data_IF_219814304859
#
_entry.id   IF_219814304859
#
_cell.length_a   1.000
_cell.length_b   1.000
_cell.length_c   1.000
_cell.angle_alpha   90.00
_cell.angle_beta   90.00
_cell.angle_gamma   90.00
#
_symmetry.space_group_name_H-M   'P 1'
#
loop_
_entity.id
_entity.type
_entity.pdbx_description
1 polymer ?
#
# COMPACT_ATOMS: atom_id res chain seq x y z
N UNK A 1 11.27 3.40 -11.27
CA UNK A 1 10.47 2.67 -12.37
C UNK A 1 9.13 3.02 -12.62
N UNK A 2 8.37 2.59 -14.11
CA UNK A 2 7.12 2.72 -14.26
C UNK A 2 6.18 1.42 -14.25
N UNK A 3 4.98 2.21 -13.17
CA UNK A 3 4.15 1.03 -13.50
C UNK A 3 3.26 0.70 -14.39
N UNK A 4 3.19 -0.40 -14.70
CA UNK A 4 2.42 -0.90 -16.15
C UNK A 4 1.23 -2.27 -15.79
N UNK A 5 0.71 -2.23 -16.45
CA UNK A 5 -0.77 -3.39 -16.47
C UNK A 5 -1.68 -2.36 -15.77
N UNK A 6 -2.72 -3.24 -15.23
CA UNK A 6 -3.74 -2.89 -15.08
C UNK A 6 -4.47 -3.57 -13.86
N UNK A 7 -5.57 -2.74 -13.17
CA UNK A 7 -6.87 -3.85 -12.40
C UNK A 7 -7.09 -4.67 -13.01
N UNK A 8 -7.46 -5.41 -12.20
CA UNK A 8 -8.63 -7.01 -12.71
C UNK A 8 -9.01 -7.32 -11.44
N UNK A 9 -9.54 -6.82 -10.38
CA UNK A 9 -10.16 -6.77 -9.41
C UNK A 9 -9.88 -8.07 -8.45
N UNK A 10 -8.50 -7.89 -8.16
CA UNK A 10 -8.06 -9.18 -7.39
C UNK A 10 -8.18 -9.35 -5.89
N UNK A 11 -9.06 -8.12 -5.43
CA UNK A 11 -9.68 -7.82 -4.12
C UNK A 11 -8.15 -7.29 -3.05
N UNK A 12 -6.68 -7.88 -3.40
CA UNK A 12 -5.71 -7.31 -2.46
C UNK A 12 -5.55 -6.62 -1.53
N UNK A 13 -5.54 -5.42 -3.03
CA UNK A 13 -5.43 -4.59 -1.89
C UNK A 13 -6.17 -3.61 -1.36
N UNK A 14 -7.13 -4.08 -0.93
CA UNK A 14 -8.63 -4.11 -0.32
C UNK A 14 -8.58 -4.64 1.30
N UNK A 15 -7.66 -5.26 1.61
CA UNK A 15 -7.52 -6.26 2.67
C UNK A 15 -6.70 -5.84 4.07
N UNK A 16 -5.95 -4.36 3.69
CA UNK A 16 -5.69 -3.78 4.31
C UNK A 16 -5.68 -2.32 4.21
N UNK A 17 -5.11 -1.29 5.53
CA UNK A 17 -5.36 -0.36 4.75
C UNK A 17 -3.55 0.30 5.36
N UNK A 18 -3.05 1.12 4.69
CA UNK A 18 -1.75 1.23 4.94
C UNK A 18 -1.64 2.83 5.57
N UNK A 19 -1.05 3.20 6.19
CA UNK A 19 -0.96 4.73 7.34
C UNK A 19 0.62 4.93 6.60
N UNK A 20 0.98 6.37 6.22
CA UNK A 20 2.07 6.52 6.69
C UNK A 20 2.01 8.20 7.33
N UNK A 21 3.20 7.95 8.28
CA UNK A 21 3.21 8.97 9.45
C UNK A 21 4.42 9.71 9.47
N UNK A 22 4.15 10.85 10.18
CA UNK A 22 5.69 11.76 10.25
C UNK A 22 6.70 10.36 11.04
N UNK A 23 8.05 10.25 11.14
CA UNK A 23 8.63 9.69 11.62
C UNK A 23 9.21 10.13 13.05
N UNK A 24 9.54 11.27 12.90
CA UNK A 24 10.21 12.00 14.18
C UNK A 24 8.99 12.54 15.40
N UNK A 25 8.35 13.18 14.39
CA UNK A 25 7.06 12.81 15.53
C UNK A 25 6.58 12.11 16.40
N UNK A 26 6.37 11.21 15.59
CA UNK A 26 5.52 10.02 16.02
C UNK A 26 6.56 9.40 17.28
N UNK A 27 8.11 9.28 16.58
CA UNK A 27 9.06 8.85 18.11
C UNK A 27 9.28 9.67 19.18
N UNK A 28 8.85 11.13 18.69
CA UNK A 28 8.98 11.57 20.15
C UNK A 28 8.03 11.78 20.75
N UNK A 29 6.30 11.34 20.29
CA UNK A 29 5.72 11.01 20.78
C UNK A 29 5.48 9.69 21.81
N UNK A 30 5.76 8.72 21.30
CA UNK A 30 6.15 7.73 22.04
C UNK A 30 7.09 6.96 22.88
N UNK A 31 8.48 7.90 22.45
CA UNK A 31 9.71 7.85 23.18
C UNK A 31 10.74 7.20 22.83
N UNK A 32 10.32 5.87 21.80
CA UNK A 32 11.24 4.96 21.04
C UNK A 32 9.89 4.19 19.96
N UNK A 33 11.01 3.51 18.83
CA UNK A 33 10.34 2.98 17.96
C UNK A 33 9.62 1.56 18.99
N UNK A 34 10.29 0.87 19.70
CA UNK A 34 9.64 -0.42 20.56
C UNK A 34 8.32 0.38 21.36
N UNK A 35 8.30 1.01 22.26
CA UNK A 35 7.13 1.67 22.88
C UNK A 35 6.18 1.94 21.74
N UNK A 36 6.59 2.26 20.42
CA UNK A 36 5.44 2.85 19.47
C UNK A 36 4.71 1.17 19.19
N UNK A 37 5.82 0.57 18.70
CA UNK A 37 5.32 -1.12 17.94
C UNK A 37 4.33 -1.66 19.15
N UNK A 38 5.16 -1.53 20.57
CA UNK A 38 4.37 -2.39 21.66
C UNK A 38 2.94 -1.34 21.71
N UNK A 39 2.32 0.02 21.89
CA UNK A 39 1.36 0.54 21.73
C UNK A 39 0.26 0.27 20.87
N UNK A 40 0.97 0.33 19.71
CA UNK A 40 0.59 -0.11 18.18
C UNK A 40 0.09 -1.55 18.39
N UNK A 41 0.92 -2.53 18.81
CA UNK A 41 0.32 -4.17 18.83
C UNK A 41 -0.76 -4.67 19.53
N UNK A 42 -1.56 -3.77 20.46
CA UNK A 42 -2.32 -3.81 20.97
C UNK A 42 -3.60 -3.47 20.64
N UNK A 43 -3.60 -3.15 19.18
CA UNK A 43 -4.76 -2.26 18.23
C UNK A 43 -4.44 -3.15 17.29
N UNK A 44 -3.52 -4.32 17.17
CA UNK A 44 -3.54 -4.92 15.58
C UNK A 44 -2.41 -3.96 14.75
N UNK A 45 -1.85 -3.21 14.74
CA UNK A 45 -1.85 -2.26 13.91
C UNK A 45 0.14 -2.61 13.76
N UNK A 46 0.64 -2.61 12.69
CA UNK A 46 1.83 -3.34 12.72
C UNK A 46 3.14 -2.23 11.93
N UNK A 47 4.02 -1.66 12.26
CA UNK A 47 4.63 -1.14 12.05
C UNK A 47 5.99 -2.20 10.69
N UNK A 48 5.41 -1.62 9.64
CA UNK A 48 5.78 -2.13 8.14
C UNK A 48 7.28 -1.58 7.19
N UNK A 49 7.67 -0.45 7.65
CA UNK A 49 8.68 -0.04 6.88
C UNK A 49 8.75 1.66 7.29
N UNK A 50 10.14 1.95 7.57
CA UNK A 50 10.29 3.39 7.63
C UNK A 50 11.26 3.54 6.28
N UNK A 51 10.70 5.47 5.95
CA UNK A 51 11.51 6.31 5.19
C UNK A 51 12.36 6.93 5.94
N UNK A 52 13.78 6.96 6.21
CA UNK A 52 14.42 8.23 6.94
C UNK A 52 14.49 9.56 6.25
N UNK A 53 15.14 9.15 4.36
CA UNK A 53 15.20 10.42 3.85
C UNK A 53 14.30 11.25 3.98
N UNK A 54 12.68 10.31 4.17
CA UNK A 54 11.62 11.36 3.61
C UNK A 54 10.95 11.78 4.88
N UNK A 55 12.07 11.28 6.48
CA UNK A 55 11.32 11.27 7.37
C UNK A 55 9.50 10.19 7.52
N UNK A 56 9.51 9.49 6.81
CA UNK A 56 8.14 8.67 7.22
C UNK A 56 7.75 7.11 7.99
N UNK A 57 7.30 7.11 8.74
CA UNK A 57 6.73 5.39 9.37
C UNK A 57 5.62 4.70 8.32
N UNK A 58 5.80 3.91 8.01
CA UNK A 58 4.64 2.98 7.45
C UNK A 58 3.98 2.09 8.10
N UNK A 59 2.47 2.01 8.63
CA UNK A 59 1.88 0.96 9.37
C UNK A 59 0.89 0.40 8.46
N UNK A 60 0.74 -0.43 9.15
CA UNK A 60 -0.53 -1.31 8.26
C UNK A 60 -1.52 -1.78 9.19
N UNK A 61 -2.54 -2.07 9.07
CA UNK A 61 -3.85 -2.87 10.21
C UNK A 61 -4.65 -3.75 8.97
N UNK A 62 -4.49 -5.01 9.94
CA UNK A 62 -6.27 -6.12 8.62
C UNK A 62 -7.18 -5.28 9.00
N UNK A 63 -7.63 -4.30 8.28
CA UNK A 63 -8.63 -3.51 7.89
C UNK A 63 -9.33 -3.93 6.92
N UNK A 64 -9.94 -5.17 6.67
CA UNK A 64 -10.71 -4.82 4.89
C UNK A 64 -11.93 -4.14 4.17
N UNK A 65 -11.51 -3.27 3.33
CA UNK A 65 -12.45 -2.67 2.57
C UNK A 65 -14.18 -2.75 2.78
N UNK A 66 -15.09 -2.14 3.13
CA UNK A 66 -16.23 -2.31 2.85
C UNK A 66 -16.75 -2.82 1.33
N UNK A 67 -16.05 -2.49 0.08
CA UNK A 67 -15.90 -3.19 -0.61
C UNK A 67 -15.90 -4.22 -1.14
N UNK A 68 -14.97 -4.92 -0.57
CA UNK A 68 -14.26 -6.17 -0.80
C UNK A 68 -15.77 -7.57 -0.62
N UNK A 69 -15.61 -7.95 -1.76
CA UNK A 69 -16.28 -9.06 -1.76
C UNK A 69 -16.02 -10.44 -0.75
N UNK A 70 -17.09 -11.44 -0.53
CA UNK A 70 -16.57 -12.65 0.44
C UNK A 70 -15.39 -13.51 -0.90
N UNK A 71 -15.79 -13.42 -2.11
CA UNK A 71 -14.80 -13.89 -3.43
C UNK A 71 -13.68 -13.23 -3.54
N UNK A 72 -13.46 -11.95 -2.86
CA UNK A 72 -12.32 -11.10 -2.69
C UNK A 72 -11.49 -10.66 -4.30
N UNK A 73 -13.24 -9.91 -4.76
CA UNK A 73 -13.22 -9.39 -5.54
C UNK A 73 -13.77 -7.39 -4.69
N UNK A 74 -13.53 -6.42 -5.66
CA UNK A 74 -13.64 -5.06 -5.50
C UNK A 74 -14.67 -5.10 -6.19
N UNK A 75 -15.63 -4.20 -5.16
CA UNK A 75 -17.19 -4.52 -5.79
C UNK A 75 -16.94 -3.00 -6.26
N UNK A 76 -16.30 -2.14 -6.33
CA UNK A 76 -16.42 -0.58 -6.90
C UNK A 76 -15.03 -1.19 -8.33
N UNK A 77 -15.19 -1.92 -8.63
CA UNK A 77 -13.94 -2.14 -10.06
C UNK A 77 -14.10 -1.52 -10.90
N UNK A 78 -15.30 -1.42 -11.55
CA UNK A 78 -15.68 -0.38 -12.97
C UNK A 78 -16.85 0.37 -12.41
N UNK A 79 -16.69 0.90 -11.12
CA UNK A 79 -17.49 2.04 -10.55
C UNK A 79 -17.03 3.31 -11.08
N UNK A 80 -17.32 4.90 -11.38
CA UNK A 80 -17.18 5.77 -10.70
C UNK A 80 -16.95 6.10 -9.61
N UNK A 81 -17.56 5.42 -8.67
CA UNK A 81 -17.26 5.86 -7.06
C UNK A 81 -15.91 4.79 -6.55
N UNK A 82 -14.95 4.90 -7.48
CA UNK A 82 -13.95 4.08 -7.00
C UNK A 82 -12.99 5.56 -6.34
N UNK A 83 -12.57 5.46 -5.49
CA UNK A 83 -11.62 6.83 -5.16
C UNK A 83 -10.42 6.30 -5.55
N UNK A 84 -9.86 7.64 -5.92
CA UNK A 84 -8.62 7.93 -6.10
C UNK A 84 -7.51 6.85 -5.70
N UNK A 85 -7.30 6.94 -4.07
CA UNK A 85 -6.17 6.21 -4.20
C UNK A 85 -6.26 4.75 -4.61
N UNK A 86 -7.62 4.00 -4.85
CA UNK A 86 -7.48 2.71 -5.26
C UNK A 86 -7.05 3.31 -7.23
N UNK A 87 -7.08 4.12 -7.47
CA UNK A 87 -6.30 4.02 -8.54
C UNK A 87 -4.99 4.01 -9.24
N UNK A 88 -4.48 4.67 -7.39
CA UNK A 88 -2.85 4.72 -7.54
C UNK A 88 -2.29 3.48 -7.11
N UNK A 89 -2.99 2.33 -6.64
CA UNK A 89 -2.49 1.84 -6.08
C UNK A 89 -1.47 0.70 -7.51
N UNK A 90 -0.66 0.19 -7.38
CA UNK A 90 0.24 0.06 -6.55
C UNK A 90 0.96 1.12 -6.79
N UNK A 91 1.70 1.89 -5.47
CA UNK A 91 2.85 3.25 -5.92
C UNK A 91 4.14 2.70 -6.14
N UNK A 92 4.30 1.77 -5.86
CA UNK A 92 5.66 1.18 -5.63
C UNK A 92 5.82 -0.46 -5.96
N UNK A 93 6.76 -0.90 -6.38
CA UNK A 93 6.90 -2.48 -6.79
C UNK A 93 6.59 -2.99 -5.08
N UNK A 94 7.31 -2.72 -4.23
CA UNK A 94 6.86 -3.30 -2.76
C UNK A 94 5.64 -3.30 -1.96
N UNK A 95 4.99 -2.70 -2.77
CA UNK A 95 3.06 -2.93 -2.78
C UNK A 95 2.60 -3.92 -3.17
N UNK A 96 3.72 -4.17 -4.27
CA UNK A 96 3.03 -6.30 -4.79
C UNK A 96 3.52 -7.24 -4.92
N UNK A 97 5.09 -6.71 -4.15
CA UNK A 97 5.60 -8.33 -3.91
C UNK A 97 5.10 -9.77 -3.73
N UNK A 98 4.55 -9.48 -2.32
CA UNK A 98 3.44 -10.59 -1.86
C UNK A 98 2.24 -11.05 -2.30
N UNK A 99 2.02 -9.76 -3.44
CA UNK A 99 0.59 -10.10 -4.53
C UNK A 99 1.21 -10.52 -6.13
N UNK A 100 1.18 -12.20 -6.04
CA UNK A 100 1.98 -12.81 -7.17
C UNK A 100 0.86 -12.57 -8.24
N UNK A 101 -0.38 -12.50 -7.85
CA UNK A 101 -1.78 -12.63 -9.20
C UNK A 101 -2.05 -11.24 -9.13
N UNK A 102 -1.30 -9.61 -8.87
CA UNK A 102 -1.28 -8.69 -9.17
C UNK A 102 -1.61 -8.48 -10.56
N UNK A 103 -2.65 -7.45 -11.26
CA UNK A 103 -2.65 -7.32 -12.62
C UNK A 103 -1.40 -5.83 -13.11
N UNK A 104 -1.19 -5.51 -12.00
CA UNK A 104 -0.16 -4.10 -12.12
C UNK A 104 1.65 -4.70 -11.93
N UNK A 105 2.36 -4.20 -12.85
CA UNK A 105 3.59 -4.53 -12.48
C UNK A 105 4.52 -3.37 -13.14
N UNK A 106 5.87 -3.36 -12.54
CA UNK A 106 6.63 -2.41 -11.79
C UNK A 106 8.22 -3.18 -13.23
N UNK A 107 8.24 -1.78 -14.26
CA UNK A 107 9.25 -2.31 -15.32
C UNK A 107 10.43 -0.77 -14.92
N UNK A 108 12.50 -1.35 -15.27
CA UNK A 108 12.82 -0.37 -15.60
C UNK A 108 12.42 0.99 -16.86
N UNK A 109 12.03 1.89 -16.76
CA UNK A 109 12.51 2.81 -18.20
C UNK A 109 13.34 2.86 -18.55
N UNK A 110 13.82 2.02 -19.77
CA UNK A 110 15.16 2.59 -20.29
C UNK A 110 15.07 3.68 -21.42
N UNK A 111 15.48 4.60 -21.38
CA UNK A 111 15.32 5.64 -22.58
C UNK A 111 16.44 4.76 -23.48
N UNK A 112 15.08 4.58 -24.77
CA UNK A 112 15.78 3.85 -26.08
C UNK A 112 15.24 3.28 -26.62
N UNK A 113 13.81 2.74 -26.64
CA UNK A 113 12.59 1.89 -27.42
C UNK A 113 11.79 2.93 -28.17
N UNK A 114 12.17 4.11 -28.46
CA UNK A 114 11.16 4.72 -29.10
C UNK A 114 11.40 3.71 -30.84
N UNK A 115 10.49 2.65 -31.18
CA UNK A 115 10.43 1.77 -32.05
C UNK A 115 9.68 2.73 -33.14
N UNK A 116 10.15 2.96 -34.59
CA UNK A 116 9.59 3.67 -35.45
C UNK A 116 8.69 2.75 -35.97
#
# INVERSE_FOLDING_TARGET
MQRTGECHSCGECCKTVNITVVRDITLQQHGSQEELELYLSYRGIRVVGSDEKTNQLHYSMDVPCSELTSDNRCRVHDSPEKPFICHRFPSSKEDIEDIPNCGYGFERFLPGWLKT
#
